data_IF_875473338022
#
_entry.id   IF_875473338022
#
_cell.length_a   1.000
_cell.length_b   1.000
_cell.length_c   1.000
_cell.angle_alpha   90.00
_cell.angle_beta   90.00
_cell.angle_gamma   90.00
#
_symmetry.space_group_name_H-M   'P 1'
#
loop_
_entity.id
_entity.type
_entity.pdbx_description
1 polymer ?
#
# COMPACT_ATOMS: atom_id res chain seq x y z
N UNK A 1 -4.29 -12.92 -8.15
CA UNK A 1 -2.62 -12.41 -7.74
C UNK A 1 -2.74 -10.95 -7.46
N UNK A 2 -2.19 -10.64 -6.03
CA UNK A 2 -2.26 -9.50 -5.25
C UNK A 2 -0.96 -8.52 -6.35
N UNK A 3 -1.09 -7.64 -6.25
CA UNK A 3 0.01 -6.72 -6.78
C UNK A 3 0.88 -6.69 -6.00
N UNK A 4 2.14 -7.05 -6.30
CA UNK A 4 3.51 -6.17 -5.32
C UNK A 4 3.65 -5.06 -4.81
N UNK A 5 4.00 -5.04 -3.58
CA UNK A 5 4.24 -3.20 -2.75
C UNK A 5 5.76 -3.26 -3.79
N UNK A 6 5.03 -1.43 -4.46
CA UNK A 6 6.20 -0.79 -4.83
C UNK A 6 7.34 -0.26 -3.46
N UNK A 7 6.47 0.31 -2.44
CA UNK A 7 6.99 0.59 -1.26
C UNK A 7 6.13 0.80 0.00
N UNK A 8 6.80 0.08 1.07
CA UNK A 8 6.47 0.23 2.07
C UNK A 8 7.08 1.52 2.58
N UNK A 9 5.89 2.37 2.96
CA UNK A 9 6.23 4.43 3.71
C UNK A 9 5.93 4.19 5.20
N UNK A 10 5.40 2.90 5.65
CA UNK A 10 5.31 2.98 6.93
C UNK A 10 4.77 1.74 7.64
N UNK A 11 5.50 1.50 9.23
CA UNK A 11 4.80 0.43 10.67
C UNK A 11 4.91 0.54 11.03
N UNK A 12 3.95 0.09 12.09
CA UNK A 12 4.10 0.61 13.13
C UNK A 12 3.63 -1.14 14.16
N UNK A 13 3.92 -1.23 15.16
CA UNK A 13 3.71 -2.46 16.11
C UNK A 13 2.11 -2.03 16.72
N UNK A 14 1.02 -2.87 16.74
CA UNK A 14 -0.10 -3.07 17.31
C UNK A 14 -0.18 -3.87 18.61
N UNK A 15 -1.09 -3.97 19.32
CA UNK A 15 -1.59 -5.18 20.20
C UNK A 15 -1.83 -5.88 19.80
N UNK A 16 -2.15 -6.28 18.77
CA UNK A 16 -2.77 -7.16 17.63
C UNK A 16 -1.86 -7.80 16.64
N UNK A 17 -0.89 -6.93 16.31
CA UNK A 17 0.25 -7.36 15.05
C UNK A 17 0.97 -6.22 14.98
N UNK A 18 0.53 -5.56 13.53
CA UNK A 18 1.70 -4.78 13.04
C UNK A 18 0.32 -4.21 12.16
N UNK A 19 0.73 -3.21 11.46
CA UNK A 19 -0.22 -1.96 11.02
C UNK A 19 0.45 -1.21 9.75
N UNK A 20 0.28 -1.71 8.53
CA UNK A 20 1.69 -1.38 7.85
C UNK A 20 1.05 -0.28 6.30
N UNK A 21 1.99 0.79 6.22
CA UNK A 21 1.28 1.46 4.81
C UNK A 21 2.19 1.49 3.74
N UNK A 22 1.71 0.98 2.47
CA UNK A 22 2.28 0.45 1.42
C UNK A 22 1.45 0.97 0.45
N UNK A 23 2.39 1.11 -0.70
CA UNK A 23 2.20 2.02 -2.15
C UNK A 23 2.37 1.00 -3.09
N UNK A 24 0.99 0.74 -3.49
CA UNK A 24 0.44 -0.11 -4.67
C UNK A 24 0.56 0.35 -5.60
N UNK A 25 0.75 0.30 -7.20
CA UNK A 25 0.22 0.46 -8.32
C UNK A 25 -0.92 -0.60 -8.33
N UNK A 26 -2.08 0.56 -9.27
CA UNK A 26 -3.38 -0.17 -9.16
C UNK A 26 -4.07 -0.18 -10.67
N UNK A 27 -3.05 0.85 -11.45
CA UNK A 27 -2.77 1.22 -13.05
C UNK A 27 -1.94 1.56 -13.18
N UNK A 28 -1.32 0.41 -14.52
CA UNK A 28 0.00 0.67 -15.33
C UNK A 28 -0.61 1.42 -16.13
N UNK A 29 0.20 2.33 -17.01
CA UNK A 29 -0.20 3.53 -17.93
C UNK A 29 0.90 3.50 -18.70
N UNK A 30 1.14 4.09 -19.71
CA UNK A 30 2.49 4.54 -20.82
C UNK A 30 2.08 5.78 -21.21
N UNK A 31 2.83 6.86 -20.81
CA UNK A 31 4.33 7.01 -20.03
C UNK A 31 3.93 6.48 -18.48
N UNK A 32 5.29 5.99 -18.11
CA UNK A 32 4.79 5.30 -16.27
C UNK A 32 5.06 6.25 -15.31
N UNK A 33 4.84 7.36 -15.94
CA UNK A 33 4.91 8.72 -14.93
C UNK A 33 3.14 9.05 -14.69
N UNK A 34 2.35 8.65 -15.49
CA UNK A 34 0.99 8.95 -15.44
C UNK A 34 0.01 7.38 -15.09
N UNK A 35 0.87 6.52 -14.34
CA UNK A 35 0.38 5.28 -13.76
C UNK A 35 -0.32 5.42 -12.48
N UNK A 36 -1.40 4.93 -11.93
CA UNK A 36 -2.17 5.38 -10.71
C UNK A 36 -1.59 4.46 -9.69
N UNK A 37 -1.58 5.20 -8.40
CA UNK A 37 -0.89 4.56 -7.09
C UNK A 37 -1.66 4.46 -6.55
N UNK A 38 -1.91 3.76 -5.42
CA UNK A 38 -2.84 3.63 -4.11
C UNK A 38 -1.65 3.17 -2.82
N UNK A 39 -2.23 4.04 -1.64
CA UNK A 39 -1.66 3.75 -0.37
C UNK A 39 -2.39 2.86 0.27
N UNK A 40 -2.11 2.19 0.88
CA UNK A 40 -2.98 1.24 1.62
C UNK A 40 -2.30 0.83 3.34
N UNK A 41 -3.64 1.06 3.73
CA UNK A 41 -2.92 0.40 5.11
C UNK A 41 -3.57 -1.58 4.96
N UNK A 42 -2.11 -2.06 5.64
CA UNK A 42 -3.17 -3.96 5.88
C UNK A 42 -2.34 -3.64 7.34
N UNK A 43 -3.13 -4.52 7.57
CA UNK A 43 -3.26 -4.98 9.27
C UNK A 43 -2.94 -6.46 8.91
N UNK A 44 -1.87 -6.56 9.94
CA UNK A 44 -1.43 -8.61 9.90
C UNK A 44 -1.59 -8.45 11.63
N UNK A 45 -1.37 -10.01 11.34
CA UNK A 45 -1.97 -10.48 12.94
C UNK A 45 -0.38 -11.25 13.48
N UNK A 46 0.08 -11.08 14.60
CA UNK A 46 0.93 -12.02 15.38
C UNK A 46 1.52 -13.12 14.48
N UNK A 47 1.41 -13.74 13.80
CA UNK A 47 1.04 -15.05 12.94
C UNK A 47 1.61 -14.24 11.84
N UNK A 48 1.28 -13.07 11.21
CA UNK A 48 1.62 -12.67 9.96
C UNK A 48 0.54 -12.96 8.94
N UNK A 49 -0.91 -12.92 9.57
CA UNK A 49 -1.75 -12.91 8.75
C UNK A 49 -2.21 -11.79 8.21
N UNK A 50 -2.69 -11.61 6.85
CA UNK A 50 -3.48 -10.02 6.78
C UNK A 50 -5.22 -10.33 7.44
N UNK A 51 -5.23 -9.58 8.06
CA UNK A 51 -6.63 -9.36 8.94
C UNK A 51 -7.00 -8.41 8.79
N UNK A 52 -6.79 -7.40 7.93
CA UNK A 52 -7.41 -6.01 7.75
C UNK A 52 -6.88 -5.27 6.50
N UNK A 53 -7.72 -4.77 5.63
CA UNK A 53 -6.61 -3.63 4.50
C UNK A 53 -8.11 -2.99 3.98
N UNK A 54 -7.30 -2.01 3.97
CA UNK A 54 -8.06 -0.07 3.62
C UNK A 54 -7.10 0.50 2.54
N UNK A 55 -8.18 0.95 1.55
CA UNK A 55 -6.96 2.37 0.67
C UNK A 55 -7.67 3.60 1.43
N UNK A 56 -6.11 4.03 1.45
CA UNK A 56 -6.32 5.56 2.36
C UNK A 56 -6.83 6.62 0.95
N UNK A 57 -5.72 6.14 -0.20
CA UNK A 57 -5.83 7.67 -0.83
C UNK A 57 -5.37 6.87 -2.21
N UNK A 58 -5.49 7.58 -3.97
CA UNK A 58 -4.91 7.08 -4.58
C UNK A 58 -4.27 8.21 -5.60
N UNK A 59 -3.15 8.30 -6.21
CA UNK A 59 -2.85 9.34 -6.78
C UNK A 59 -1.89 8.93 -8.00
N UNK A 60 -1.12 9.96 -8.78
CA UNK A 60 -0.58 9.81 -9.83
C UNK A 60 0.59 9.60 -9.73
N UNK A 61 1.97 8.87 -10.40
CA UNK A 61 3.07 8.19 -10.05
C UNK A 61 3.77 9.92 -9.99
N UNK A 62 4.28 10.29 -9.39
CA UNK A 62 5.34 11.34 -9.15
C UNK A 62 4.57 12.39 -8.87
N UNK A 63 3.26 12.30 -8.09
CA UNK A 63 2.35 13.35 -7.74
C UNK A 63 3.23 14.01 -6.12
N UNK A 64 3.24 14.91 -6.37
CA UNK A 64 4.28 15.50 -4.44
C UNK A 64 3.15 16.13 -3.96
N UNK A 65 2.92 15.43 -2.44
CA UNK A 65 1.99 15.77 -1.59
C UNK A 65 2.50 17.40 -0.93
#
# INVERSE_FOLDING_TARGET
MGQAPERVTGARRTDAGWSLLVDLTELERIPSTTSVLATYRLDVDEEGFLVGYERLRRFVRGATD
#
